data_IF_140156530644
#
_entry.id   IF_140156530644
#
_cell.length_a   1.000
_cell.length_b   1.000
_cell.length_c   1.000
_cell.angle_alpha   90.00
_cell.angle_beta   90.00
_cell.angle_gamma   90.00
#
_symmetry.space_group_name_H-M   'P 1'
#
loop_
_entity.id
_entity.type
_entity.pdbx_description
1 polymer ?
#
# COMPACT_ATOMS: atom_id res chain seq x y z
N UNK A 1 29.30 9.92 -28.25
CA UNK A 1 29.98 10.00 -29.46
C UNK A 1 30.97 9.40 -29.45
N UNK A 2 32.09 9.94 -29.16
CA UNK A 2 33.41 9.55 -28.86
C UNK A 2 33.89 8.08 -28.41
N UNK A 3 33.42 7.86 -27.55
CA UNK A 3 33.42 6.57 -26.91
C UNK A 3 33.21 5.33 -28.33
N UNK A 4 31.93 5.37 -28.73
CA UNK A 4 31.11 4.27 -29.89
C UNK A 4 32.25 4.43 -31.11
N UNK A 5 32.88 5.90 -31.86
CA UNK A 5 33.62 5.77 -32.53
C UNK A 5 35.24 5.33 -32.31
N UNK A 6 35.70 5.15 -31.35
CA UNK A 6 36.72 4.19 -30.88
C UNK A 6 36.34 3.24 -30.68
N UNK A 7 35.79 2.42 -30.22
CA UNK A 7 34.88 0.64 -30.56
C UNK A 7 35.04 0.23 -32.37
N UNK A 8 34.82 0.81 -32.89
CA UNK A 8 34.43 1.15 -34.31
C UNK A 8 35.51 1.22 -35.14
N UNK A 9 36.83 2.21 -34.90
CA UNK A 9 37.40 2.74 -35.20
C UNK A 9 38.82 1.05 -34.88
N UNK A 10 38.95 0.27 -33.58
CA UNK A 10 39.37 -0.34 -33.35
C UNK A 10 38.95 -1.59 -33.56
N UNK A 11 37.70 -2.22 -33.65
CA UNK A 11 37.09 -3.18 -34.80
C UNK A 11 37.55 -3.53 -35.99
N UNK A 12 37.85 -2.23 -36.62
CA UNK A 12 37.86 -2.39 -38.32
C UNK A 12 39.52 -1.94 -38.18
N UNK A 13 40.26 -1.93 -37.56
CA UNK A 13 41.54 -2.06 -38.07
C UNK A 13 42.10 -3.82 -37.48
N UNK A 14 41.56 -3.84 -36.10
CA UNK A 14 41.75 -5.70 -35.65
C UNK A 14 41.24 -6.37 -37.10
N UNK A 15 39.61 -6.19 -37.74
CA UNK A 15 39.37 -7.29 -38.70
C UNK A 15 39.52 -6.93 -39.92
N UNK A 16 39.80 -5.82 -40.09
CA UNK A 16 39.74 -5.78 -41.97
C UNK A 16 41.42 -5.44 -42.00
N UNK A 17 42.34 -4.82 -41.37
CA UNK A 17 43.40 -4.48 -42.22
C UNK A 17 44.52 -5.45 -41.16
N UNK A 18 44.17 -6.43 -40.35
CA UNK A 18 44.91 -7.42 -40.03
C UNK A 18 46.74 -6.63 -39.48
N UNK A 19 46.76 -5.34 -39.17
CA UNK A 19 47.73 -4.94 -38.86
C UNK A 19 47.97 -4.45 -37.42
N UNK A 20 47.45 -5.30 -36.70
CA UNK A 20 47.45 -5.27 -35.33
C UNK A 20 47.66 -6.42 -34.26
N UNK A 21 48.56 -6.84 -34.63
CA UNK A 21 49.44 -8.62 -33.31
C UNK A 21 49.24 -7.92 -32.01
N UNK A 22 47.76 -7.89 -31.13
CA UNK A 22 47.54 -7.80 -29.89
C UNK A 22 48.66 -9.02 -28.87
N UNK A 23 50.20 -8.41 -28.67
CA UNK A 23 50.85 -9.28 -27.80
C UNK A 23 50.58 -9.29 -26.11
N UNK A 24 50.67 -10.28 -25.24
CA UNK A 24 50.08 -11.98 -25.53
C UNK A 24 49.39 -12.14 -25.62
N UNK A 25 49.10 -13.47 -26.75
CA UNK A 25 48.22 -14.13 -26.57
C UNK A 25 47.85 -15.74 -26.31
N UNK A 26 47.13 -15.27 -25.14
CA UNK A 26 46.74 -15.97 -23.70
C UNK A 26 46.05 -16.91 -24.11
N UNK A 27 45.71 -17.51 -25.15
CA UNK A 27 45.14 -18.62 -25.96
C UNK A 27 45.06 -18.75 -27.54
N UNK A 28 45.32 -19.56 -27.54
CA UNK A 28 46.25 -20.73 -29.37
C UNK A 28 44.79 -19.99 -30.13
N UNK A 29 44.47 -18.82 -30.15
CA UNK A 29 42.92 -17.57 -30.91
C UNK A 29 42.96 -16.53 -31.30
N UNK A 30 44.52 -16.04 -31.15
CA UNK A 30 44.67 -14.94 -31.34
C UNK A 30 43.90 -13.60 -30.68
N UNK A 31 43.50 -13.57 -29.31
CA UNK A 31 42.75 -12.98 -28.05
C UNK A 31 43.80 -12.20 -27.91
N UNK A 32 43.97 -10.85 -27.50
CA UNK A 32 44.58 -9.94 -26.18
C UNK A 32 43.89 -9.43 -25.58
N UNK A 33 44.64 -8.80 -24.65
CA UNK A 33 43.99 -8.33 -23.15
C UNK A 33 43.10 -7.02 -24.01
N UNK A 34 43.72 -6.45 -24.80
CA UNK A 34 42.85 -4.97 -25.51
C UNK A 34 41.53 -5.90 -26.33
N UNK A 35 41.42 -6.74 -26.58
CA UNK A 35 39.82 -7.30 -27.12
C UNK A 35 39.17 -7.66 -26.27
N UNK A 36 39.77 -8.20 -24.90
CA UNK A 36 38.43 -8.26 -23.97
C UNK A 36 38.19 -6.80 -22.94
N UNK A 37 39.21 -5.66 -23.06
CA UNK A 37 38.17 -4.75 -22.49
C UNK A 37 37.52 -4.30 -23.69
N UNK A 38 38.11 -3.35 -24.44
CA UNK A 38 36.95 -3.14 -26.20
C UNK A 38 35.99 -4.33 -26.13
N UNK A 39 35.49 -5.23 -25.65
CA UNK A 39 34.52 -6.60 -25.89
C UNK A 39 33.60 -5.60 -24.36
N UNK A 40 34.23 -5.49 -23.16
CA UNK A 40 32.81 -4.96 -22.30
C UNK A 40 33.23 -3.80 -22.48
N UNK A 41 33.77 -2.85 -22.88
CA UNK A 41 33.25 -1.45 -23.30
C UNK A 41 31.90 -1.42 -23.94
N UNK A 42 32.43 -2.05 -25.25
CA UNK A 42 30.56 -2.32 -26.04
C UNK A 42 29.67 -3.04 -25.29
N UNK A 43 29.90 -3.81 -24.17
CA UNK A 43 28.76 -4.54 -23.62
C UNK A 43 27.86 -3.14 -22.90
N UNK A 44 28.63 -2.42 -21.95
CA UNK A 44 28.62 -1.66 -21.77
C UNK A 44 27.85 -0.29 -22.41
N UNK A 45 27.96 -0.13 -23.07
CA UNK A 45 27.40 0.61 -23.93
C UNK A 45 26.36 0.55 -24.46
N UNK A 46 26.23 -0.95 -25.01
CA UNK A 46 24.90 -1.25 -25.20
C UNK A 46 23.40 -1.57 -24.27
N UNK A 47 24.29 -2.02 -23.08
CA UNK A 47 23.24 -1.56 -21.76
C UNK A 47 23.03 -0.82 -21.19
N UNK A 48 23.76 0.59 -21.30
CA UNK A 48 23.03 1.90 -21.28
C UNK A 48 21.92 2.44 -22.49
N UNK A 49 22.55 1.75 -23.56
CA UNK A 49 21.54 2.36 -24.87
C UNK A 49 20.14 1.49 -24.16
N UNK A 50 19.59 0.37 -23.87
CA UNK A 50 18.90 -0.91 -23.31
C UNK A 50 17.88 0.35 -22.69
N UNK A 51 18.87 0.63 -21.50
CA UNK A 51 18.26 1.20 -20.23
C UNK A 51 18.37 3.01 -20.29
N UNK A 52 18.09 3.23 -21.82
CA UNK A 52 17.71 4.80 -21.76
C UNK A 52 16.37 4.74 -23.01
N UNK A 53 16.12 3.32 -23.67
CA UNK A 53 15.26 2.60 -24.17
C UNK A 53 13.79 2.17 -23.44
N UNK A 54 14.70 1.58 -22.94
CA UNK A 54 13.04 1.38 -21.71
C UNK A 54 12.02 1.86 -21.19
N UNK A 55 12.37 3.24 -20.79
CA UNK A 55 11.88 4.45 -20.04
C UNK A 55 10.68 5.02 -21.55
N UNK A 56 11.23 5.22 -23.00
CA UNK A 56 10.47 5.82 -24.18
C UNK A 56 9.91 4.38 -24.93
N UNK A 57 10.01 3.35 -24.25
CA UNK A 57 8.96 2.61 -24.89
C UNK A 57 7.54 2.27 -23.80
N UNK A 58 8.23 2.18 -22.87
CA UNK A 58 7.11 2.51 -21.55
C UNK A 58 6.59 3.54 -21.65
N UNK A 59 6.50 4.62 -21.83
CA UNK A 59 5.82 5.91 -22.79
C UNK A 59 5.07 5.83 -23.55
N UNK A 60 5.48 5.21 -24.49
CA UNK A 60 4.59 4.66 -25.89
C UNK A 60 3.60 3.94 -25.98
N UNK A 61 3.77 2.73 -25.15
CA UNK A 61 2.77 2.39 -24.72
C UNK A 61 2.06 2.41 -23.74
N UNK A 62 2.25 3.54 -22.59
CA UNK A 62 1.29 4.16 -21.98
C UNK A 62 0.23 5.27 -22.89
N UNK A 63 1.09 5.50 -23.47
CA UNK A 63 0.39 6.31 -24.90
C UNK A 63 -0.69 6.04 -25.80
N UNK A 64 -0.30 4.88 -25.99
CA UNK A 64 -1.22 3.85 -26.85
C UNK A 64 -2.27 3.22 -26.20
N UNK A 65 -2.27 2.76 -24.70
CA UNK A 65 -3.43 2.29 -23.81
C UNK A 65 -4.21 3.77 -23.79
N UNK A 66 -3.43 4.85 -23.23
CA UNK A 66 -4.53 5.44 -23.05
C UNK A 66 -5.25 6.71 -24.66
N UNK A 67 -4.94 6.18 -25.58
CA UNK A 67 -5.43 6.50 -26.26
C UNK A 67 -6.87 5.89 -27.15
N UNK A 68 -6.42 3.96 -26.80
CA UNK A 68 -7.75 2.92 -26.62
C UNK A 68 -8.70 3.84 -25.40
N UNK A 69 -8.90 4.01 -24.41
CA UNK A 69 -9.21 4.36 -23.53
C UNK A 69 -10.49 6.13 -23.65
N UNK A 70 -11.04 6.08 -25.14
CA UNK A 70 -11.97 6.88 -25.55
C UNK A 70 -13.95 6.01 -25.05
N UNK A 71 -13.83 5.68 -23.69
CA UNK A 71 -14.76 5.33 -22.81
C UNK A 71 -15.32 6.53 -22.25
N UNK A 72 -16.01 7.15 -22.42
CA UNK A 72 -16.86 8.23 -22.13
C UNK A 72 -16.07 8.57 -20.31
N UNK A 73 -15.58 9.60 -20.73
CA UNK A 73 -14.52 10.20 -19.57
C UNK A 73 -15.55 10.81 -18.45
N UNK A 74 -16.90 10.16 -18.01
CA UNK A 74 -17.08 10.46 -16.91
C UNK A 74 -16.41 10.79 -15.55
N UNK A 75 -16.53 12.32 -15.62
CA UNK A 75 -16.06 12.80 -14.62
C UNK A 75 -17.14 12.59 -13.40
N UNK A 76 -16.26 11.58 -13.02
CA UNK A 76 -17.28 10.48 -11.65
C UNK A 76 -16.50 11.38 -10.36
N UNK A 77 -17.06 12.24 -9.65
CA UNK A 77 -16.74 12.99 -8.59
C UNK A 77 -16.30 12.03 -7.68
N UNK A 78 -15.05 11.83 -6.85
CA UNK A 78 -15.06 10.78 -6.20
C UNK A 78 -15.21 10.87 -4.66
N UNK A 79 -16.24 10.38 -3.99
CA UNK A 79 -17.07 10.10 -3.20
C UNK A 79 -15.81 10.42 -1.88
N UNK A 80 -15.79 11.23 -0.60
CA UNK A 80 -14.06 10.95 0.34
C UNK A 80 -15.92 10.20 1.13
N UNK A 81 -16.18 9.08 1.15
CA UNK A 81 -16.75 7.92 1.57
C UNK A 81 -15.55 6.84 2.15
N UNK A 82 -15.61 6.24 3.70
CA UNK A 82 -14.98 5.03 4.12
C UNK A 82 -15.27 3.83 3.45
N UNK A 83 -14.32 3.07 2.55
CA UNK A 83 -14.89 2.06 2.57
C UNK A 83 -15.45 0.76 3.74
N UNK A 84 -16.00 0.21 3.27
CA UNK A 84 -16.96 -1.03 3.91
C UNK A 84 -16.60 -2.51 3.43
N UNK A 85 -15.93 -2.14 2.57
CA UNK A 85 -15.60 -4.03 1.70
C UNK A 85 -14.19 -4.13 1.14
N UNK A 86 -13.92 -5.19 1.63
CA UNK A 86 -12.35 -5.51 1.34
C UNK A 86 -12.18 -5.42 -0.48
N UNK A 87 -13.06 -5.58 -1.03
CA UNK A 87 -13.36 -5.62 -2.74
C UNK A 87 -12.41 -4.02 -2.83
N UNK A 88 -12.80 -2.62 -2.58
CA UNK A 88 -12.96 -1.60 -2.59
C UNK A 88 -10.91 -1.13 -1.95
N UNK A 89 -10.63 -2.14 -1.20
CA UNK A 89 -9.42 -1.76 -1.17
C UNK A 89 -8.30 -1.68 -1.38
N UNK A 90 -8.05 -0.46 -2.20
CA UNK A 90 -7.06 -0.15 -3.28
C UNK A 90 -5.50 0.12 -2.46
N UNK A 91 -5.55 0.24 -1.41
CA UNK A 91 -4.74 0.39 -0.29
C UNK A 91 -3.68 -0.35 0.25
N UNK A 92 -4.76 -1.47 0.35
CA UNK A 92 -4.32 -2.83 0.86
C UNK A 92 -4.33 -3.24 2.29
N UNK A 93 -5.17 -2.23 2.67
CA UNK A 93 -5.26 -1.85 4.62
C UNK A 93 -6.09 -3.43 5.16
N UNK A 94 -6.76 -3.83 4.46
CA UNK A 94 -7.17 -5.56 5.23
C UNK A 94 -6.16 -6.19 5.37
N UNK A 95 -5.02 -6.65 4.87
CA UNK A 95 -4.03 -7.51 5.36
C UNK A 95 -3.71 -7.08 6.45
N UNK A 96 -2.86 -5.90 7.11
CA UNK A 96 -3.09 -5.26 8.50
C UNK A 96 -4.38 -5.26 9.23
N UNK A 97 -5.26 -4.86 8.80
CA UNK A 97 -6.62 -5.09 9.97
C UNK A 97 -6.95 -6.74 10.13
N UNK A 98 -6.32 -7.56 9.19
CA UNK A 98 -6.92 -9.05 9.52
C UNK A 98 -6.15 -9.46 10.70
N UNK A 99 -4.74 -9.55 10.59
CA UNK A 99 -3.76 -9.38 11.61
C UNK A 99 -3.98 -9.17 12.92
N UNK A 100 -4.25 -7.70 12.34
CA UNK A 100 -4.83 -7.17 14.36
C UNK A 100 -5.68 -7.61 14.44
N UNK A 101 -7.27 -7.92 13.59
CA UNK A 101 -8.01 -8.86 14.43
C UNK A 101 -7.37 -10.24 14.81
N UNK A 102 -6.49 -10.84 14.32
CA UNK A 102 -6.49 -12.01 14.75
C UNK A 102 -5.56 -11.64 16.26
N UNK A 103 -4.79 -10.88 16.30
CA UNK A 103 -4.19 -10.53 17.84
C UNK A 103 -5.32 -10.21 18.47
N UNK A 104 -6.02 -9.11 18.29
CA UNK A 104 -7.23 -9.14 19.42
C UNK A 104 -8.05 -10.66 20.08
N UNK A 105 -8.56 -11.45 18.63
CA UNK A 105 -9.18 -12.67 19.42
C UNK A 105 -8.03 -13.21 20.07
N UNK A 106 -6.52 -13.08 20.07
CA UNK A 106 -5.73 -14.09 21.12
C UNK A 106 -5.78 -13.33 22.77
N UNK A 107 -6.40 -12.12 23.00
CA UNK A 107 -6.59 -11.21 24.04
C UNK A 107 -7.07 -11.99 25.40
N UNK A 108 -6.57 -12.39 26.31
CA UNK A 108 -7.80 -12.76 27.26
C UNK A 108 -8.23 -11.41 28.07
N UNK A 109 -9.50 -11.26 27.89
CA UNK A 109 -10.48 -10.50 28.36
C UNK A 109 -11.36 -10.99 29.35
N UNK A 110 -10.86 -11.76 30.30
CA UNK A 110 -11.89 -12.69 31.45
C UNK A 110 -11.57 -11.71 32.70
N UNK A 111 -10.04 -11.16 32.64
CA UNK A 111 -9.59 -10.32 34.27
C UNK A 111 -9.08 -8.82 33.72
N UNK A 112 -8.77 -8.75 32.52
CA UNK A 112 -7.82 -7.47 31.90
C UNK A 112 -8.69 -7.29 30.89
N UNK A 113 -8.42 -5.54 30.48
CA UNK A 113 -9.15 -5.28 29.29
C UNK A 113 -8.05 -4.15 28.28
N UNK A 114 -8.05 -3.82 27.51
CA UNK A 114 -7.08 -3.38 26.36
C UNK A 114 -7.25 -1.91 25.72
N UNK A 115 -6.62 -1.26 25.55
CA UNK A 115 -6.96 -0.05 24.35
C UNK A 115 -5.83 0.24 23.49
N UNK A 116 -6.54 -0.10 22.44
CA UNK A 116 -5.48 -0.15 21.19
C UNK A 116 -5.28 2.19 20.28
N UNK A 117 -4.66 2.44 20.49
CA UNK A 117 -4.76 3.93 19.57
C UNK A 117 -4.51 3.47 17.93
N UNK A 118 -5.25 3.81 17.25
CA UNK A 118 -4.69 4.17 15.54
C UNK A 118 -4.40 5.85 15.36
N UNK A 119 -3.20 5.87 15.44
CA UNK A 119 -2.92 7.26 14.77
C UNK A 119 -2.48 7.48 13.54
N UNK A 120 -2.70 8.84 13.08
CA UNK A 120 -2.47 9.36 11.39
C UNK A 120 -3.13 9.94 11.30
N UNK A 121 -2.39 10.81 9.99
CA UNK A 121 -2.90 12.15 9.70
C UNK A 121 -4.33 12.14 8.72
N UNK A 122 -5.02 13.38 8.94
CA UNK A 122 -6.68 13.56 8.25
C UNK A 122 -6.09 12.92 6.61
N UNK A 123 -7.43 12.30 6.30
CA UNK A 123 -7.13 11.85 5.11
C UNK A 123 -6.40 10.39 4.86
N UNK A 124 -6.04 9.83 5.64
CA UNK A 124 -5.34 8.87 5.78
C UNK A 124 -6.40 7.47 5.68
N UNK A 125 -7.60 7.69 5.75
CA UNK A 125 -8.63 6.55 5.56
C UNK A 125 -8.48 5.32 6.99
N UNK A 126 -8.22 6.54 7.87
CA UNK A 126 -8.64 5.81 9.46
C UNK A 126 -10.17 4.85 9.58
N UNK A 127 -10.21 6.13 9.31
CA UNK A 127 -12.00 5.04 9.31
C UNK A 127 -12.43 4.14 8.54
N UNK A 128 -12.16 3.60 7.25
CA UNK A 128 -11.85 2.97 6.62
C UNK A 128 -11.00 1.57 6.78
N UNK A 129 -10.08 2.13 7.57
CA UNK A 129 -9.27 0.66 8.18
C UNK A 129 -9.93 0.42 9.32
N UNK A 130 -10.79 0.83 10.41
CA UNK A 130 -11.81 0.86 11.31
C UNK A 130 -12.67 -0.41 10.71
N UNK A 131 -13.64 0.28 9.59
CA UNK A 131 -14.21 -1.05 8.90
C UNK A 131 -13.78 -2.15 8.86
N UNK A 132 -13.00 -1.83 7.41
CA UNK A 132 -12.23 -3.47 7.56
C UNK A 132 -12.10 -4.35 9.00
N UNK A 133 -11.18 -3.60 9.36
CA UNK A 133 -10.62 -4.32 11.20
C UNK A 133 -12.28 -4.83 11.85
N UNK A 134 -13.37 -4.10 11.74
CA UNK A 134 -14.65 -4.76 12.27
C UNK A 134 -14.63 -5.71 12.00
N UNK A 135 -15.09 -5.76 10.58
CA UNK A 135 -15.50 -6.92 9.38
C UNK A 135 -14.62 -7.75 9.79
N UNK A 136 -13.20 -8.07 9.80
CA UNK A 136 -12.54 -9.09 9.92
C UNK A 136 -12.15 -9.67 11.48
N UNK A 137 -13.29 -9.00 12.66
CA UNK A 137 -13.27 -9.69 13.89
C UNK A 137 -14.28 -10.87 13.38
N UNK A 138 -14.29 -11.85 14.80
CA UNK A 138 -15.27 -12.78 14.93
C UNK A 138 -16.56 -12.36 15.51
N UNK A 139 -17.61 -12.49 14.67
CA UNK A 139 -18.73 -11.60 15.32
C UNK A 139 -19.45 -12.86 16.35
N UNK A 140 -19.32 -14.25 16.43
CA UNK A 140 -19.82 -14.72 17.58
C UNK A 140 -18.83 -14.57 18.62
N UNK A 141 -17.87 -13.62 18.48
CA UNK A 141 -17.08 -13.81 20.04
C UNK A 141 -17.73 -12.03 20.37
N UNK A 142 -16.99 -11.17 18.86
CA UNK A 142 -17.32 -10.01 19.74
C UNK A 142 -18.46 -9.32 18.81
N UNK A 143 -18.48 -8.32 20.15
CA UNK A 143 -19.71 -7.23 19.73
C UNK A 143 -19.16 -6.29 19.74
N UNK A 144 -18.93 -5.23 18.37
CA UNK A 144 -18.50 -4.39 17.94
C UNK A 144 -19.34 -2.92 17.92
N UNK A 145 -18.96 -2.26 18.44
CA UNK A 145 -20.18 -0.89 18.93
C UNK A 145 -19.35 0.64 18.07
N UNK A 146 -19.86 0.93 17.17
CA UNK A 146 -18.99 2.21 16.52
C UNK A 146 -20.06 3.85 17.23
N UNK A 147 -19.22 4.65 17.93
CA UNK A 147 -19.06 5.38 18.41
C UNK A 147 -18.40 6.81 18.17
N UNK A 148 -18.97 7.37 17.41
CA UNK A 148 -18.39 8.91 16.68
C UNK A 148 -18.79 10.09 17.35
N UNK A 149 -17.54 10.74 18.34
CA UNK A 149 -18.34 12.00 19.35
C UNK A 149 -18.43 13.16 18.26
N UNK A 150 -18.41 13.15 17.20
CA UNK A 150 -18.77 14.17 16.57
C UNK A 150 -19.91 14.44 15.96
N UNK A 151 -20.78 13.42 16.34
CA UNK A 151 -22.73 13.37 15.89
C UNK A 151 -22.84 14.05 17.40
N UNK A 152 -22.40 13.85 18.35
CA UNK A 152 -22.85 14.85 19.65
C UNK A 152 -23.65 16.04 19.23
N UNK A 153 -24.68 16.78 19.99
CA UNK A 153 -25.03 18.07 19.95
C UNK A 153 -23.93 18.88 20.28
N UNK A 154 -23.68 18.56 21.39
CA UNK A 154 -22.71 19.46 22.62
C UNK A 154 -21.64 18.31 22.71
N UNK A 155 -20.18 19.18 23.42
CA UNK A 155 -19.52 18.66 24.23
C UNK A 155 -19.67 17.80 25.65
N UNK A 156 -20.64 18.17 26.15
CA UNK A 156 -21.65 18.00 27.38
C UNK A 156 -21.77 16.50 26.94
N UNK A 157 -22.90 16.54 26.13
CA UNK A 157 -23.50 15.07 25.76
C UNK A 157 -22.87 14.19 25.58
N UNK A 158 -21.83 14.15 25.17
CA UNK A 158 -20.18 12.99 24.33
C UNK A 158 -20.55 11.70 25.06
N UNK A 159 -20.81 12.22 26.53
CA UNK A 159 -20.74 10.76 27.62
C UNK A 159 -22.02 10.26 27.54
N UNK A 160 -23.12 10.76 27.52
CA UNK A 160 -24.38 10.47 27.50
C UNK A 160 -25.04 9.69 26.20
N UNK A 161 -24.26 10.23 24.84
CA UNK A 161 -24.26 9.81 23.98
C UNK A 161 -23.66 8.46 23.23
N UNK A 162 -22.49 8.63 23.93
CA UNK A 162 -21.74 7.26 24.11
C UNK A 162 -22.35 6.12 25.01
N UNK A 163 -22.69 6.36 25.95
CA UNK A 163 -23.21 5.15 26.58
C UNK A 163 -24.81 4.57 26.28
N UNK A 164 -25.49 5.77 25.39
CA UNK A 164 -27.03 5.52 24.94
C UNK A 164 -26.43 4.38 23.66
N UNK A 165 -25.25 4.63 22.72
CA UNK A 165 -25.34 4.24 21.79
C UNK A 165 -24.69 2.39 22.45
N UNK A 166 -23.30 2.49 23.07
CA UNK A 166 -23.29 1.53 23.87
C UNK A 166 -24.72 0.29 24.18
N UNK A 167 -25.68 0.91 25.20
CA UNK A 167 -26.68 0.21 25.75
C UNK A 167 -27.40 -0.27 24.38
N UNK A 168 -27.80 0.89 23.57
CA UNK A 168 -28.70 0.59 22.36
C UNK A 168 -28.25 -0.78 21.66
N UNK A 169 -27.22 -1.41 21.54
CA UNK A 169 -26.38 -2.61 20.44
C UNK A 169 -26.57 -3.61 21.68
N UNK A 170 -26.16 -3.00 23.37
CA UNK A 170 -26.02 -4.36 24.55
C UNK A 170 -27.47 -4.83 25.05
N UNK A 171 -28.40 -4.00 25.09
CA UNK A 171 -29.64 -4.23 25.20
C UNK A 171 -30.64 -5.15 24.58
N UNK A 172 -30.29 -5.53 22.87
CA UNK A 172 -30.58 -6.82 22.11
C UNK A 172 -29.82 -8.17 22.58
N UNK A 173 -28.80 -8.26 23.98
CA UNK A 173 -28.84 -9.56 24.61
C UNK A 173 -28.63 -9.58 26.46
N UNK A 174 -29.33 -8.36 26.45
CA UNK A 174 -29.81 -8.32 27.88
C UNK A 174 -31.07 -7.53 28.29
N UNK A 175 -32.38 -7.24 28.26
CA UNK A 175 -33.51 -6.73 28.90
C UNK A 175 -33.17 -5.90 29.98
N UNK A 176 -32.47 -6.85 31.15
CA UNK A 176 -31.80 -6.12 32.25
C UNK A 176 -31.85 -4.79 32.55
N UNK A 177 -30.68 -5.11 31.74
CA UNK A 177 -29.80 -4.19 31.08
C UNK A 177 -30.18 -2.34 31.27
N UNK A 178 -31.48 -2.07 31.03
CA UNK A 178 -32.13 -0.55 30.83
C UNK A 178 -32.23 -0.43 32.09
N UNK A 179 -32.30 -1.11 33.09
CA UNK A 179 -32.76 -0.31 34.43
C UNK A 179 -31.41 -0.29 35.67
N UNK A 180 -30.45 -1.13 35.20
CA UNK A 180 -29.11 -0.95 35.76
C UNK A 180 -28.19 0.41 34.90
N UNK A 181 -28.38 0.43 33.67
CA UNK A 181 -27.72 1.66 33.05
C UNK A 181 -28.47 2.74 33.55
N UNK A 182 -29.89 2.90 33.53
CA UNK A 182 -30.58 4.53 33.81
C UNK A 182 -29.61 4.31 35.62
N UNK A 183 -29.57 3.41 36.24
CA UNK A 183 -29.20 3.64 37.64
C UNK A 183 -27.34 3.78 37.60
N UNK A 184 -26.91 3.47 36.69
CA UNK A 184 -25.47 3.54 36.70
C UNK A 184 -24.98 5.01 36.29
N UNK A 185 -26.47 5.50 35.13
CA UNK A 185 -25.94 6.86 34.60
C UNK A 185 -25.98 8.40 35.77
N UNK A 186 -27.36 7.85 36.45
CA UNK A 186 -27.64 8.76 38.04
C UNK A 186 -26.49 8.34 38.47
N UNK A 187 -25.69 7.41 38.94
CA UNK A 187 -24.77 7.32 39.78
C UNK A 187 -23.66 8.13 39.80
N UNK A 188 -23.00 8.73 38.09
CA UNK A 188 -22.14 9.33 37.73
C UNK A 188 -22.44 10.85 37.23
N UNK A 189 -23.82 10.79 37.65
CA UNK A 189 -24.05 12.55 36.88
C UNK A 189 -23.69 12.50 35.76
N UNK A 190 -23.85 11.76 34.89
CA UNK A 190 -24.49 12.09 33.52
C UNK A 190 -25.59 12.36 33.10
N UNK A 191 -26.77 11.89 33.85
CA UNK A 191 -27.75 12.67 33.90
C UNK A 191 -28.62 12.72 35.33
#
# INVERSE_FOLDING_TARGET
MGLALFVYIYFQYRFYKNEYTSLPNIIEYEIGYSDIIVGLLSIFLFACIYVYFTPLIAYINTSFISSQTNNNLNFKFLSDIPINDTKSDILGFKENANTLAKYIETIETINNSFSIGLTAPWGAGKTSYLNLLANSLNKGKFIVIKFNPRHSKHIENIQEDFFNELFSVLKKYDKRLSSSFTNYLKAISVI
#
